data_IF_680210057337
#
_entry.id   IF_680210057337
#
_cell.length_a   1.000
_cell.length_b   1.000
_cell.length_c   1.000
_cell.angle_alpha   90.00
_cell.angle_beta   90.00
_cell.angle_gamma   90.00
#
_symmetry.space_group_name_H-M   'P 1'
#
loop_
_entity.id
_entity.type
_entity.pdbx_description
1 polymer ?
#
# COMPACT_ATOMS: atom_id res chain seq x y z
N UNK A 1 -30.77 30.94 17.74
CA UNK A 1 -29.83 29.43 18.18
C UNK A 1 -30.11 29.31 16.50
N UNK A 2 -29.29 28.69 16.19
CA UNK A 2 -29.00 28.72 14.89
C UNK A 2 -29.19 26.53 14.55
N UNK A 3 -29.38 26.76 13.39
CA UNK A 3 -30.11 25.46 12.89
C UNK A 3 -29.13 24.51 13.29
N UNK A 4 -27.82 24.61 12.93
CA UNK A 4 -26.58 23.90 12.96
C UNK A 4 -26.47 23.17 14.19
N UNK A 5 -26.80 24.00 15.82
CA UNK A 5 -27.01 23.05 17.03
C UNK A 5 -27.96 22.47 16.78
N UNK A 6 -29.23 22.35 16.42
CA UNK A 6 -30.19 21.31 16.46
C UNK A 6 -29.64 19.99 15.79
N UNK A 7 -28.62 20.37 14.48
CA UNK A 7 -28.20 19.11 13.83
C UNK A 7 -26.98 18.21 14.55
N UNK A 8 -25.78 19.18 15.36
CA UNK A 8 -25.52 18.45 16.51
C UNK A 8 -25.89 17.92 17.34
N UNK A 9 -26.80 18.84 18.00
CA UNK A 9 -27.94 17.76 19.05
C UNK A 9 -28.79 17.12 18.71
N UNK A 10 -29.57 16.82 17.47
CA UNK A 10 -30.37 15.99 16.89
C UNK A 10 -28.90 14.41 17.12
N UNK A 11 -27.93 14.80 16.23
CA UNK A 11 -26.73 13.14 16.31
C UNK A 11 -26.86 12.79 17.32
N UNK A 12 -26.51 13.84 18.48
CA UNK A 12 -25.81 13.12 19.62
C UNK A 12 -27.47 12.18 20.80
N UNK A 13 -28.48 12.83 20.40
CA UNK A 13 -29.95 12.92 21.19
C UNK A 13 -30.38 11.38 20.48
N UNK A 14 -30.33 10.92 19.47
CA UNK A 14 -30.63 9.42 18.84
C UNK A 14 -29.33 8.24 19.28
N UNK A 15 -28.33 8.66 19.55
CA UNK A 15 -27.15 7.76 20.06
C UNK A 15 -27.73 6.83 21.50
N UNK A 16 -29.11 6.94 22.01
CA UNK A 16 -29.86 6.00 22.92
C UNK A 16 -30.41 4.96 22.42
N UNK A 17 -30.58 5.11 21.53
CA UNK A 17 -31.58 3.80 21.37
C UNK A 17 -32.08 3.21 19.68
N UNK A 18 -30.70 3.21 19.17
CA UNK A 18 -30.95 2.39 17.86
C UNK A 18 -30.02 1.21 18.35
N UNK A 19 -30.15 -0.06 18.07
CA UNK A 19 -29.66 -1.03 18.18
C UNK A 19 -28.94 -1.64 17.35
N UNK A 20 -29.00 -1.38 16.28
CA UNK A 20 -28.49 -1.42 15.44
C UNK A 20 -28.16 -0.33 13.83
N UNK A 21 -26.98 0.32 13.91
CA UNK A 21 -26.70 1.38 12.54
C UNK A 21 -27.66 0.81 11.68
N UNK A 22 -28.49 1.80 10.50
CA UNK A 22 -28.59 1.46 9.12
C UNK A 22 -27.51 0.22 8.40
N UNK A 23 -27.90 -0.36 7.87
CA UNK A 23 -27.67 -1.96 7.23
C UNK A 23 -26.89 -1.07 6.36
N UNK A 24 -27.43 0.30 5.43
CA UNK A 24 -26.72 0.79 4.49
C UNK A 24 -26.84 2.01 5.24
N UNK A 25 -25.71 3.18 4.89
CA UNK A 25 -25.62 4.02 4.84
C UNK A 25 -25.22 5.46 3.57
N UNK A 26 -25.83 6.39 3.31
CA UNK A 26 -25.47 7.31 1.96
C UNK A 26 -25.19 8.12 2.86
N UNK A 27 -24.17 9.58 2.28
CA UNK A 27 -24.23 10.95 3.04
C UNK A 27 -22.46 11.31 3.60
N UNK A 28 -22.18 12.51 2.53
CA UNK A 28 -21.28 12.95 3.57
C UNK A 28 -21.08 13.90 4.88
N UNK A 29 -21.05 13.47 6.19
CA UNK A 29 -21.33 14.14 7.47
C UNK A 29 -20.00 14.50 7.59
N UNK A 30 -19.71 15.46 9.18
CA UNK A 30 -18.18 16.25 8.91
C UNK A 30 -17.59 14.98 9.59
N UNK A 31 -17.70 14.37 10.62
CA UNK A 31 -17.63 13.06 11.15
C UNK A 31 -18.39 11.65 10.89
N UNK A 32 -17.92 10.83 11.24
CA UNK A 32 -18.72 9.20 11.15
C UNK A 32 -17.83 8.56 12.13
N UNK A 33 -18.65 7.71 12.92
CA UNK A 33 -18.11 6.68 13.56
C UNK A 33 -19.05 5.65 13.67
N UNK A 34 -18.89 4.32 13.23
CA UNK A 34 -19.48 2.92 13.34
C UNK A 34 -19.35 2.06 12.11
N UNK A 35 -19.69 1.23 11.82
CA UNK A 35 -19.73 -0.07 11.27
C UNK A 35 -21.31 -0.61 10.48
N UNK A 36 -22.11 0.40 9.30
CA UNK A 36 -22.79 -0.01 8.44
C UNK A 36 -22.29 -1.18 7.92
N UNK A 37 -23.21 -1.98 7.05
CA UNK A 37 -22.89 -3.16 6.12
C UNK A 37 -22.04 -2.51 4.74
N UNK A 38 -23.04 -1.29 4.29
CA UNK A 38 -22.75 -0.57 3.37
C UNK A 38 -22.69 0.77 3.66
N UNK A 39 -21.22 1.50 3.18
CA UNK A 39 -21.03 3.11 3.53
C UNK A 39 -20.85 3.65 1.68
N UNK A 40 -22.07 4.94 1.55
CA UNK A 40 -21.73 5.36 0.60
C UNK A 40 -21.12 7.03 0.98
N UNK A 41 -20.56 7.68 0.29
CA UNK A 41 -19.77 9.23 0.80
C UNK A 41 -18.69 9.74 1.07
N UNK A 42 -18.99 10.84 1.50
CA UNK A 42 -17.26 11.21 1.68
C UNK A 42 -17.18 12.45 2.86
N UNK A 43 -17.30 11.63 4.10
CA UNK A 43 -16.92 12.21 5.45
C UNK A 43 -15.79 13.51 5.47
N UNK A 44 -15.34 14.15 6.22
CA UNK A 44 -13.82 14.72 6.55
C UNK A 44 -13.27 13.71 7.12
N UNK A 45 -13.63 13.00 8.66
CA UNK A 45 -13.27 12.09 9.26
C UNK A 45 -13.89 10.78 9.45
N UNK A 46 -13.77 9.34 9.10
CA UNK A 46 -14.06 8.42 9.16
C UNK A 46 -13.48 7.50 9.71
N UNK A 47 -13.95 6.20 11.08
CA UNK A 47 -13.83 5.52 12.01
C UNK A 47 -14.70 4.35 11.91
N UNK A 48 -14.22 3.92 11.56
CA UNK A 48 -15.49 2.16 11.47
C UNK A 48 -14.87 1.55 10.95
N UNK A 49 -14.94 -0.18 10.65
CA UNK A 49 -15.78 -1.35 9.49
C UNK A 49 -16.44 -1.80 9.00
N UNK A 50 -17.03 -0.98 7.80
CA UNK A 50 -17.70 -1.50 7.11
C UNK A 50 -17.12 -2.88 6.50
N UNK A 51 -18.85 -3.31 6.17
CA UNK A 51 -18.17 -4.57 5.35
C UNK A 51 -17.71 -3.22 4.03
N UNK A 52 -18.23 -2.72 2.99
CA UNK A 52 -18.21 -1.79 2.03
C UNK A 52 -18.31 -0.38 2.15
N UNK A 53 -17.33 -0.05 1.92
CA UNK A 53 -17.05 1.43 1.67
C UNK A 53 -16.32 2.06 0.22
N UNK A 54 -17.44 3.28 -0.63
CA UNK A 54 -17.28 3.85 -1.40
C UNK A 54 -17.05 5.51 -1.01
N UNK A 55 -15.81 6.31 -1.64
CA UNK A 55 -16.01 7.37 -0.49
C UNK A 55 -14.70 7.94 -1.10
N UNK A 56 -14.76 8.93 -0.76
CA UNK A 56 -13.71 9.51 -0.66
C UNK A 56 -13.61 10.72 0.64
N UNK A 57 -13.35 10.14 1.81
CA UNK A 57 -12.53 11.14 2.76
C UNK A 57 -11.67 11.77 3.08
N UNK A 58 -11.50 13.01 3.88
CA UNK A 58 -10.03 13.33 4.11
C UNK A 58 -9.36 12.45 5.06
N UNK A 59 -9.82 11.78 5.92
CA UNK A 59 -9.09 10.84 6.92
C UNK A 59 -9.94 9.70 6.88
N UNK A 60 -9.46 8.53 7.15
CA UNK A 60 -10.05 6.90 7.31
C UNK A 60 -9.07 6.40 8.13
N UNK A 61 -9.97 5.99 9.26
CA UNK A 61 -9.36 4.82 10.21
C UNK A 61 -10.23 3.44 10.32
N UNK A 62 -10.10 2.76 9.64
CA UNK A 62 -10.80 1.33 9.79
C UNK A 62 -10.45 0.11 8.85
N UNK A 63 -10.68 -0.89 9.13
CA UNK A 63 -10.20 -1.98 8.22
C UNK A 63 -12.03 -2.57 7.82
N UNK A 64 -12.45 -2.35 6.67
CA UNK A 64 -13.60 -2.69 5.54
C UNK A 64 -12.74 -3.93 4.99
N UNK A 65 -14.41 -4.76 4.66
CA UNK A 65 -13.90 -6.07 3.79
C UNK A 65 -13.33 -5.17 2.60
N UNK A 66 -14.24 -4.57 1.94
CA UNK A 66 -14.01 -4.15 0.21
C UNK A 66 -14.17 -2.43 1.07
N UNK A 67 -12.75 -1.75 0.48
CA UNK A 67 -12.67 -0.29 0.29
C UNK A 67 -12.59 0.44 -1.70
N UNK A 68 -13.46 1.07 -2.07
CA UNK A 68 -13.19 1.69 -3.11
C UNK A 68 -13.53 3.41 -3.35
N UNK A 69 -11.93 3.95 -3.50
CA UNK A 69 -11.75 5.27 -2.56
C UNK A 69 -10.84 6.04 -3.16
N UNK A 70 -10.85 7.33 -3.03
CA UNK A 70 -9.06 7.93 -2.68
C UNK A 70 -9.37 8.83 -1.66
N UNK A 71 -9.14 8.67 0.06
CA UNK A 71 -9.26 9.32 0.74
C UNK A 71 -7.46 10.42 0.63
N UNK A 72 -7.48 11.36 1.63
CA UNK A 72 -6.11 11.72 2.13
C UNK A 72 -5.24 11.32 2.78
N UNK A 73 -5.85 10.68 3.66
CA UNK A 73 -5.24 9.67 4.68
C UNK A 73 -5.88 8.68 5.11
N UNK A 74 -5.48 7.34 4.91
CA UNK A 74 -6.06 5.75 5.24
C UNK A 74 -5.17 5.25 6.25
N UNK A 75 -5.89 4.79 6.98
CA UNK A 75 -4.86 3.93 7.96
C UNK A 75 -5.83 2.47 8.25
N UNK A 76 -5.25 1.47 8.00
CA UNK A 76 -6.07 0.43 8.02
C UNK A 76 -5.70 -0.92 7.76
N UNK A 77 -6.46 -1.81 7.57
CA UNK A 77 -6.26 -3.19 6.88
C UNK A 77 -7.17 -3.56 6.00
N UNK A 78 -8.16 -3.45 5.37
CA UNK A 78 -8.95 -3.97 4.16
C UNK A 78 -8.76 -5.38 3.57
N UNK A 79 -9.65 -6.41 3.64
CA UNK A 79 -9.18 -6.99 2.69
C UNK A 79 -9.19 -6.92 1.29
N UNK A 80 -10.21 -6.17 0.41
CA UNK A 80 -9.54 -5.41 -0.66
C UNK A 80 -9.72 -3.59 -0.66
N UNK A 81 -8.30 -3.31 -1.46
CA UNK A 81 -8.45 -2.13 -1.79
C UNK A 81 -8.61 -1.51 -2.93
N UNK A 82 -9.16 -0.77 -3.15
CA UNK A 82 -9.09 -0.26 -4.80
C UNK A 82 -9.70 1.47 -4.86
N UNK A 83 -8.25 2.53 -5.21
CA UNK A 83 -7.58 3.54 -4.95
C UNK A 83 -6.65 4.23 -4.89
N UNK A 84 -6.61 5.55 -4.91
CA UNK A 84 -5.70 6.17 -5.00
C UNK A 84 -5.48 7.64 -3.37
N UNK A 85 -5.23 7.19 -2.57
CA UNK A 85 -4.94 8.29 -1.33
C UNK A 85 -3.69 8.75 -1.70
N UNK A 86 -3.69 10.20 -1.15
CA UNK A 86 -2.21 10.54 -0.64
C UNK A 86 -1.23 9.75 -0.42
N UNK A 87 -1.90 9.62 1.36
CA UNK A 87 -0.90 8.56 2.52
C UNK A 87 -1.45 7.07 2.44
N UNK A 88 -1.19 6.09 2.65
CA UNK A 88 -2.06 5.12 2.98
C UNK A 88 -0.43 4.26 4.08
N UNK A 89 -1.47 3.87 5.23
CA UNK A 89 -0.64 2.92 6.31
C UNK A 89 -1.74 1.85 6.43
N UNK A 90 -0.69 0.75 5.94
CA UNK A 90 -1.60 -0.51 6.13
C UNK A 90 -1.40 -1.86 5.87
N UNK A 91 -2.17 -2.81 5.87
CA UNK A 91 -1.37 -4.39 4.98
C UNK A 91 -3.34 -4.88 4.52
N UNK A 92 -3.28 -4.54 3.71
CA UNK A 92 -4.63 -5.37 3.17
C UNK A 92 -3.89 -6.68 2.31
N UNK A 93 -5.16 -7.34 2.10
CA UNK A 93 -4.81 -8.72 1.27
C UNK A 93 -4.31 -8.42 0.06
N UNK A 94 -5.43 -7.38 -0.72
CA UNK A 94 -5.30 -6.56 -2.11
C UNK A 94 -5.02 -5.55 -1.95
N UNK A 95 -3.84 -5.37 -2.79
CA UNK A 95 -4.45 -3.26 -2.81
C UNK A 95 -3.99 -2.80 -4.46
N UNK A 96 -5.22 -2.76 -5.22
CA UNK A 96 -4.53 -1.96 -6.49
C UNK A 96 -4.83 -0.42 -6.67
N UNK A 97 -3.93 0.46 -6.62
CA UNK A 97 -4.22 1.71 -6.91
C UNK A 97 -2.82 2.51 -7.20
N UNK A 98 -2.64 3.65 -6.82
CA UNK A 98 -1.66 4.86 -7.10
C UNK A 98 -1.60 5.78 -6.20
N UNK A 99 -0.83 5.40 -4.91
CA UNK A 99 -1.13 6.38 -3.78
C UNK A 99 0.30 7.35 -3.78
N UNK A 100 -0.01 8.71 -2.84
CA UNK A 100 1.80 8.75 -3.56
C UNK A 100 2.72 8.00 -2.34
N UNK A 101 1.71 8.09 -1.06
CA UNK A 101 2.74 7.29 0.02
C UNK A 101 2.39 6.14 0.39
N UNK A 102 2.96 4.89 0.37
CA UNK A 102 2.43 3.63 0.98
C UNK A 102 3.60 3.42 1.90
N UNK A 103 2.98 2.86 2.80
CA UNK A 103 3.71 1.93 4.03
C UNK A 103 3.06 0.90 4.61
N UNK A 104 2.97 -0.64 3.86
CA UNK A 104 2.56 -1.23 4.42
C UNK A 104 3.22 -2.68 4.36
N UNK A 105 2.44 -3.85 4.28
CA UNK A 105 2.41 -5.07 3.66
C UNK A 105 1.56 -5.69 2.80
N UNK A 106 1.18 -5.73 1.90
CA UNK A 106 -0.32 -6.69 1.97
C UNK A 106 0.16 -7.88 1.14
N UNK A 107 -0.80 -8.58 0.61
CA UNK A 107 -0.31 -9.74 0.08
C UNK A 107 -0.26 -9.50 -1.17
N UNK A 108 -1.04 -9.26 -1.91
CA UNK A 108 -0.52 -8.23 -3.42
C UNK A 108 -0.71 -7.18 -4.02
N UNK A 109 -0.10 -6.44 -4.13
CA UNK A 109 0.10 -4.87 -4.45
C UNK A 109 -0.13 -5.04 -6.02
N UNK A 110 -1.04 -3.82 -6.79
CA UNK A 110 -0.83 -3.69 -8.06
C UNK A 110 -1.13 -2.35 -7.86
N UNK A 111 0.04 -1.44 -8.89
CA UNK A 111 0.06 0.13 -8.88
C UNK A 111 1.47 0.50 -9.14
N UNK A 112 1.12 1.89 -9.27
CA UNK A 112 2.45 3.13 -9.33
C UNK A 112 2.29 3.87 -8.19
N UNK A 113 2.61 3.58 -6.93
CA UNK A 113 3.01 4.62 -6.37
C UNK A 113 4.16 5.65 -6.19
N UNK A 114 4.13 6.93 -5.70
CA UNK A 114 5.45 7.77 -5.64
C UNK A 114 6.78 7.01 -5.14
N UNK A 115 5.78 6.85 -3.86
CA UNK A 115 7.10 6.09 -2.86
C UNK A 115 6.39 4.99 -1.88
N UNK A 116 7.06 4.18 -1.84
CA UNK A 116 6.49 2.53 -1.08
C UNK A 116 7.05 2.46 -0.28
N UNK A 117 7.25 1.72 1.21
CA UNK A 117 8.08 1.74 2.08
C UNK A 117 6.85 0.10 2.05
N UNK A 118 7.64 -1.23 2.63
CA UNK A 118 7.05 -2.43 2.43
C UNK A 118 7.54 -3.75 1.92
N UNK A 119 6.92 -4.92 2.04
CA UNK A 119 7.39 -6.39 2.42
C UNK A 119 6.28 -6.67 1.58
N UNK A 120 5.57 -6.72 0.74
CA UNK A 120 4.60 -7.21 0.08
C UNK A 120 4.79 -8.71 -0.47
N UNK A 121 4.35 -9.96 -0.62
CA UNK A 121 4.04 -11.21 -0.91
C UNK A 121 4.45 -10.93 -2.68
N UNK A 122 3.43 -10.20 -3.07
CA UNK A 122 3.35 -10.16 -4.97
C UNK A 122 3.01 -8.34 -4.57
N UNK A 123 4.36 -8.06 -5.72
CA UNK A 123 4.23 -6.38 -6.22
C UNK A 123 4.30 -6.48 -7.62
N UNK A 124 3.35 -5.66 -8.19
CA UNK A 124 2.98 -5.60 -9.66
C UNK A 124 2.58 -4.31 -10.29
N UNK A 125 4.22 -3.05 -10.44
CA UNK A 125 4.01 -1.95 -10.57
C UNK A 125 5.10 -1.45 -11.36
N UNK A 126 4.95 0.29 -11.24
CA UNK A 126 6.20 1.00 -11.22
C UNK A 126 6.20 2.11 -10.64
N UNK A 127 6.76 2.01 -9.22
CA UNK A 127 6.59 3.22 -8.32
C UNK A 127 7.70 4.16 -8.47
N UNK A 128 7.63 5.06 -8.07
CA UNK A 128 9.52 6.36 -8.05
C UNK A 128 10.26 5.48 -7.30
N UNK A 129 10.00 5.50 -5.75
CA UNK A 129 11.04 4.66 -4.88
C UNK A 129 10.09 3.93 -4.19
N UNK A 130 11.12 2.37 -4.36
CA UNK A 130 10.41 1.17 -3.91
C UNK A 130 11.47 0.66 -2.71
N UNK A 131 11.19 0.93 -1.14
CA UNK A 131 11.76 0.32 -0.18
C UNK A 131 11.52 -0.96 0.19
N UNK A 132 11.83 -1.99 0.03
CA UNK A 132 11.19 -3.53 0.67
C UNK A 132 12.18 -4.86 0.46
N UNK A 133 11.48 -5.60 0.62
CA UNK A 133 11.69 -7.02 0.25
C UNK A 133 10.64 -7.70 0.08
N UNK A 134 10.01 -8.10 -1.29
CA UNK A 134 9.09 -8.72 -1.31
C UNK A 134 9.39 -10.28 -1.98
N UNK A 135 8.21 -10.78 -2.04
CA UNK A 135 9.08 -12.18 -2.40
C UNK A 135 8.30 -12.35 -3.78
N UNK A 136 8.11 -11.51 -4.85
CA UNK A 136 8.02 -11.54 -5.96
C UNK A 136 7.63 -9.89 -6.56
N UNK A 137 8.70 -9.54 -7.17
CA UNK A 137 8.64 -8.55 -7.58
C UNK A 137 8.66 -7.95 -9.36
N UNK A 138 7.50 -7.45 -10.41
CA UNK A 138 7.13 -7.30 -11.52
C UNK A 138 7.27 -6.00 -12.06
N UNK A 139 8.12 -5.10 -12.69
CA UNK A 139 8.07 -3.63 -12.55
C UNK A 139 9.20 -3.22 -12.73
N UNK A 140 9.26 -1.60 -13.32
CA UNK A 140 10.29 -0.90 -13.27
C UNK A 140 9.99 0.42 -12.61
N UNK A 141 10.88 0.21 -11.24
CA UNK A 141 10.76 1.43 -10.11
C UNK A 141 11.74 2.71 -10.96
N UNK A 142 11.84 4.06 -10.70
CA UNK A 142 13.28 4.71 -10.59
C UNK A 142 14.69 3.92 -9.99
N UNK A 143 14.10 3.99 -8.39
CA UNK A 143 14.89 3.74 -7.30
C UNK A 143 14.61 2.47 -6.85
N UNK A 144 14.84 1.33 -6.45
CA UNK A 144 14.59 0.17 -5.83
C UNK A 144 15.67 -0.31 -4.93
N UNK A 145 15.38 -0.09 -3.62
CA UNK A 145 16.33 -0.52 -2.17
C UNK A 145 15.57 -1.86 -1.52
N UNK A 146 16.60 -3.03 -1.46
CA UNK A 146 15.78 -4.48 -1.05
C UNK A 146 16.19 -5.46 -0.99
N UNK A 147 15.93 -6.65 -0.87
CA UNK A 147 16.14 -7.88 -1.27
C UNK A 147 15.04 -8.83 -1.38
N UNK A 148 14.68 -8.67 -2.43
CA UNK A 148 13.19 -9.96 -2.88
C UNK A 148 14.05 -11.27 -3.33
N UNK A 149 12.90 -12.18 -3.61
CA UNK A 149 13.61 -13.33 -3.74
C UNK A 149 13.34 -13.70 -5.48
N UNK A 150 12.03 -12.86 -5.91
CA UNK A 150 12.77 -12.80 -7.76
C UNK A 150 12.10 -11.32 -8.14
N UNK A 151 13.35 -10.43 -8.31
CA UNK A 151 13.03 -9.54 -9.28
C UNK A 151 13.11 -9.84 -10.65
N UNK A 152 11.87 -9.08 -11.52
CA UNK A 152 11.68 -8.61 -13.15
C UNK A 152 11.37 -7.55 -13.34
N UNK A 153 12.51 -6.72 -13.89
CA UNK A 153 12.40 -5.46 -14.36
C UNK A 153 13.46 -4.51 -14.88
N UNK A 154 13.01 -3.45 -15.29
CA UNK A 154 14.12 -2.53 -15.48
C UNK A 154 13.87 -1.13 -14.60
N UNK A 155 14.65 -1.50 -14.05
CA UNK A 155 15.00 -0.08 -12.46
C UNK A 155 16.09 1.26 -13.26
N UNK A 156 15.62 2.08 -12.77
CA UNK A 156 17.21 3.34 -13.38
C UNK A 156 17.96 2.91 -12.01
N UNK A 157 18.02 2.84 -10.93
CA UNK A 157 18.57 2.27 -9.86
C UNK A 157 18.60 0.99 -8.86
N UNK A 158 18.82 -0.16 -8.78
CA UNK A 158 18.72 -1.10 -7.82
C UNK A 158 20.11 -1.26 -6.78
N UNK A 159 19.72 -1.56 -5.61
CA UNK A 159 20.10 -1.55 -4.50
C UNK A 159 19.86 -2.36 -3.80
N UNK A 160 20.55 -3.66 -4.14
CA UNK A 160 20.08 -4.57 -3.06
C UNK A 160 20.76 -6.26 -3.62
N UNK A 161 19.99 -7.11 -2.77
CA UNK A 161 20.70 -8.80 -3.00
C UNK A 161 19.20 -9.89 -3.01
N UNK A 162 18.56 -10.03 -4.82
CA UNK A 162 17.89 -10.91 -4.82
C UNK A 162 18.02 -12.07 -5.14
N UNK A 163 17.58 -13.43 -4.53
CA UNK A 163 17.94 -14.25 -5.73
C UNK A 163 17.81 -14.64 -6.52
N UNK A 164 16.70 -14.12 -7.43
CA UNK A 164 16.87 -14.29 -8.70
C UNK A 164 16.45 -12.96 -9.88
N UNK A 165 17.18 -12.05 -10.03
CA UNK A 165 17.15 -11.04 -11.04
C UNK A 165 16.98 -11.42 -12.18
N UNK A 166 15.95 -11.25 -12.90
CA UNK A 166 15.91 -10.84 -14.49
C UNK A 166 15.38 -9.60 -14.71
N UNK A 167 16.14 -8.77 -15.83
CA UNK A 167 16.07 -7.14 -16.35
C UNK A 167 17.15 -6.47 -16.53
N UNK A 168 17.09 -5.59 -16.82
CA UNK A 168 18.19 -4.17 -17.22
C UNK A 168 18.08 -3.16 -16.90
N UNK A 169 18.49 -2.54 -15.49
CA UNK A 169 18.53 -1.86 -14.59
C UNK A 169 19.88 -0.78 -15.08
N UNK A 170 20.05 0.28 -14.79
CA UNK A 170 20.83 1.56 -15.65
C UNK A 170 21.68 1.16 -15.03
N UNK A 171 21.84 1.62 -13.19
CA UNK A 171 22.79 1.38 -12.77
C UNK A 171 22.67 0.04 -11.48
N UNK A 172 22.78 -1.00 -10.86
CA UNK A 172 22.89 -2.10 -9.95
C UNK A 172 23.65 -2.06 -9.40
N UNK A 173 23.73 -2.09 -8.00
CA UNK A 173 24.78 -2.36 -6.40
C UNK A 173 23.82 -3.63 -5.94
N UNK A 174 24.55 -5.06 -5.76
CA UNK A 174 24.19 -6.03 -4.63
C UNK A 174 24.98 -7.41 -5.24
N UNK A 175 24.19 -8.10 -4.60
CA UNK A 175 25.02 -9.55 -4.67
C UNK A 175 23.93 -10.81 -5.05
N UNK A 176 22.57 -10.83 -6.10
CA UNK A 176 22.60 -11.53 -6.54
C UNK A 176 22.83 -13.01 -6.36
N UNK A 177 22.44 -13.97 -6.29
CA UNK A 177 22.58 -15.75 -6.53
C UNK A 177 22.35 -15.72 -8.26
N UNK A 178 21.27 -15.83 -8.57
CA UNK A 178 21.17 -15.57 -10.51
C UNK A 178 21.16 -14.12 -11.11
N UNK A 179 21.42 -13.73 -11.81
CA UNK A 179 21.13 -12.27 -12.39
C UNK A 179 21.21 -13.10 -13.94
N UNK A 180 20.19 -12.60 -14.45
CA UNK A 180 19.51 -12.67 -16.20
C UNK A 180 19.26 -11.08 -17.00
N UNK A 181 20.78 -10.32 -17.18
CA UNK A 181 20.26 -9.08 -17.42
C UNK A 181 21.34 -8.37 -18.08
N UNK A 182 21.38 -7.22 -18.41
CA UNK A 182 22.38 -6.51 -19.37
C UNK A 182 22.30 -5.07 -18.67
N UNK A 183 22.83 -5.31 -17.45
CA UNK A 183 23.01 -3.18 -16.92
C UNK A 183 23.82 -2.48 -17.12
N UNK A 184 23.74 -0.77 -17.12
CA UNK A 184 24.92 -0.50 -17.71
C UNK A 184 26.08 -0.25 -16.85
N UNK A 185 25.78 -0.03 -15.30
CA UNK A 185 26.64 -0.21 -14.19
C UNK A 185 26.21 -1.43 -13.49
N UNK A 186 27.61 -2.08 -13.15
CA UNK A 186 27.55 -3.04 -12.31
C UNK A 186 28.00 -3.65 -11.26
N UNK A 187 27.88 -2.82 -9.82
CA UNK A 187 28.83 -2.86 -8.41
C UNK A 187 29.12 -4.48 -7.65
N UNK A 188 29.39 -5.68 -7.73
CA UNK A 188 29.10 -6.05 -6.94
C UNK A 188 29.90 -5.63 -5.32
N UNK A 189 28.70 -5.88 -4.36
CA UNK A 189 29.24 -5.42 -2.90
C UNK A 189 30.01 -6.75 -2.82
N UNK A 190 31.62 -6.97 -2.39
CA UNK A 190 32.53 -8.45 -2.02
C UNK A 190 31.70 -8.70 -0.41
N UNK A 191 31.61 -10.38 -0.71
CA UNK A 191 31.65 -10.68 1.04
C UNK A 191 32.32 -9.97 1.95
N UNK A 192 31.91 -9.82 3.01
CA UNK A 192 32.93 -9.37 3.99
C UNK A 192 34.00 -10.40 4.66
N UNK A 193 33.98 -11.43 4.51
CA UNK A 193 34.61 -12.62 5.14
C UNK A 193 35.19 -13.51 3.60
N UNK A 194 36.15 -14.06 3.76
CA UNK A 194 36.87 -15.33 3.22
C UNK A 194 36.51 -16.54 3.23
N UNK A 195 35.51 -16.71 3.90
CA UNK A 195 34.73 -18.01 3.84
C UNK A 195 33.36 -18.00 2.84
N UNK A 196 32.82 -16.95 2.49
CA UNK A 196 31.98 -16.58 1.76
C UNK A 196 32.55 -16.72 -0.17
N UNK A 197 33.86 -17.38 -0.31
CA UNK A 197 34.48 -17.32 -1.14
C UNK A 197 33.88 -19.06 -1.93
N UNK A 198 33.57 -19.46 -1.06
CA UNK A 198 33.51 -21.35 -1.27
C UNK A 198 32.50 -21.53 -2.24
N UNK A 199 31.83 -20.66 -2.60
CA UNK A 199 30.24 -20.81 -3.46
C UNK A 199 30.37 -20.54 -4.73
N UNK A 200 31.48 -19.86 -5.08
CA UNK A 200 32.17 -18.87 -6.37
C UNK A 200 32.52 -20.03 -7.86
N UNK A 201 32.60 -21.08 -7.70
CA UNK A 201 33.20 -22.04 -8.98
C UNK A 201 32.68 -22.77 -9.61
N UNK A 202 30.81 -22.88 -9.93
CA UNK A 202 29.96 -23.45 -10.56
C UNK A 202 29.52 -22.40 -11.57
#
# INVERSE_FOLDING_TARGET
MTTEMKFRRLCQKTFRKFRRLPDDFTGSPDDFTGSPDDFTGSPDDFTGSPDDFTGSPDDFTGSPDDFTGSPDDFTGSPDDFTGSPDDFTGSPDDFTGSPDDFTGSPDDFTGSPDDFTGSPDDFTGSPDDFTGSPDDFTGSPDDFTGSPDDFTGSPDDFTGSPDDFTGSPDDFTGSPDDFTGSPDDFVRRLPRSPDDFKLFLK
#
